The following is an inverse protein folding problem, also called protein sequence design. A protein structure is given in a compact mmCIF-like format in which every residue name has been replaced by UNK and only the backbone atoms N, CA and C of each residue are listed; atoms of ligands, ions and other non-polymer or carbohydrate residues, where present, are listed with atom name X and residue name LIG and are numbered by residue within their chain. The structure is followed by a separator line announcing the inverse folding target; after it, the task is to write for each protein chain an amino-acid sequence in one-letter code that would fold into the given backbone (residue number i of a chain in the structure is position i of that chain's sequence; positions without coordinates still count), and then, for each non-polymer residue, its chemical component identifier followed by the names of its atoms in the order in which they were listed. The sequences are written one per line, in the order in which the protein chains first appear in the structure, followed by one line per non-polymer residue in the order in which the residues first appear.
data_IF_169812390147
#
_entry.id   IF_169812390147
#
_cell.length_a   1.000
_cell.length_b   1.000
_cell.length_c   1.000
_cell.angle_alpha   90.00
_cell.angle_beta   90.00
_cell.angle_gamma   90.00
#
_symmetry.space_group_name_H-M   'P 1'
#
loop_
_entity.id
_entity.type
_entity.pdbx_description
1 polymer ?
#
# COMPACT_ATOMS: atom_id res chain seq x y z
N UNK A 1 44.87 9.82 -23.87
CA UNK A 1 45.26 9.73 -22.47
C UNK A 1 44.70 10.61 -21.47
N UNK A 2 44.28 9.90 -20.56
CA UNK A 2 43.40 10.85 -19.62
C UNK A 2 44.33 11.50 -18.17
N UNK A 3 44.69 12.40 -17.99
CA UNK A 3 45.54 13.22 -17.51
C UNK A 3 45.59 12.31 -16.37
N UNK A 4 46.88 12.41 -15.99
CA UNK A 4 47.10 11.63 -14.39
C UNK A 4 46.36 12.49 -13.14
N UNK A 5 46.19 11.51 -12.31
CA UNK A 5 45.17 12.20 -11.22
C UNK A 5 46.34 12.49 -10.06
N UNK A 6 45.55 14.04 -9.68
CA UNK A 6 46.47 15.35 -9.10
C UNK A 6 47.74 14.24 -7.61
N UNK A 7 46.91 13.50 -7.03
CA UNK A 7 48.06 12.35 -6.49
C UNK A 7 48.97 11.73 -7.27
N UNK A 8 49.37 11.36 -8.31
CA UNK A 8 49.96 10.66 -9.01
C UNK A 8 50.82 11.83 -9.63
N UNK A 9 49.99 12.94 -9.74
CA UNK A 9 51.11 14.11 -9.91
C UNK A 9 52.13 14.38 -8.93
N UNK A 10 51.50 14.49 -7.69
CA UNK A 10 52.37 14.71 -6.26
C UNK A 10 53.51 13.71 -5.96
N UNK A 11 52.92 12.26 -6.62
CA UNK A 11 54.14 11.23 -6.19
C UNK A 11 55.21 11.32 -7.22
N UNK A 12 55.01 11.90 -8.26
CA UNK A 12 56.10 11.49 -9.40
C UNK A 12 56.84 12.86 -8.79
N UNK A 13 56.51 14.14 -8.29
CA UNK A 13 57.35 15.18 -8.36
C UNK A 13 57.94 15.26 -7.03
N UNK A 14 57.42 14.08 -5.49
CA UNK A 14 58.01 14.24 -4.91
C UNK A 14 59.47 13.12 -5.32
N UNK A 15 59.02 12.00 -5.99
CA UNK A 15 60.09 11.21 -6.23
C UNK A 15 61.51 12.14 -7.79
N UNK A 16 60.98 13.23 -7.89
CA UNK A 16 61.46 13.95 -8.83
C UNK A 16 62.70 14.66 -7.90
N UNK A 17 62.15 15.26 -7.10
CA UNK A 17 63.25 15.65 -5.55
C UNK A 17 63.87 14.80 -4.98
N UNK A 18 63.32 13.65 -4.58
CA UNK A 18 64.29 12.89 -3.87
C UNK A 18 65.42 12.35 -5.15
N UNK A 19 65.37 12.62 -6.27
CA UNK A 19 66.53 11.96 -7.39
C UNK A 19 67.40 13.10 -7.21
N UNK A 20 66.78 14.37 -7.21
CA UNK A 20 67.79 15.64 -7.74
C UNK A 20 68.55 15.80 -6.32
N UNK A 21 68.02 15.70 -4.67
CA UNK A 21 68.20 15.89 -4.05
C UNK A 21 70.11 14.72 -3.34
N UNK A 22 69.19 13.56 -4.11
CA UNK A 22 70.69 12.05 -4.07
C UNK A 22 71.84 13.12 -5.04
N UNK A 23 71.54 13.28 -5.79
CA UNK A 23 72.52 13.82 -7.14
C UNK A 23 73.53 15.01 -6.31
N UNK A 24 72.84 15.60 -5.94
CA UNK A 24 73.11 17.01 -5.37
C UNK A 24 74.09 16.39 -4.10
N UNK A 25 73.73 15.70 -3.15
CA UNK A 25 74.29 15.02 -2.38
C UNK A 25 75.83 14.69 -2.73
N UNK A 26 75.64 13.71 -4.00
CA UNK A 26 76.36 13.07 -4.34
C UNK A 26 77.69 14.23 -5.06
N UNK A 27 77.79 14.74 -5.22
CA UNK A 27 78.29 15.99 -5.98
C UNK A 27 78.66 17.19 -5.22
N UNK A 28 77.76 16.97 -4.00
CA UNK A 28 78.93 17.95 -2.53
C UNK A 28 79.84 16.90 -1.94
N UNK A 29 79.26 15.59 -1.77
CA UNK A 29 80.43 14.81 -1.36
C UNK A 29 81.72 14.28 -2.03
N UNK A 30 81.56 14.34 -3.56
CA UNK A 30 82.38 14.00 -4.32
C UNK A 30 83.49 14.99 -3.94
N UNK A 31 83.00 16.65 -4.07
CA UNK A 31 83.71 18.02 -4.11
C UNK A 31 84.68 18.16 -2.90
N UNK A 32 84.40 17.19 -1.59
CA UNK A 32 85.42 17.37 -0.49
C UNK A 32 86.90 16.65 -0.81
N UNK A 33 86.79 15.71 -1.82
CA UNK A 33 87.91 14.59 -2.14
C UNK A 33 88.79 15.13 -2.89
N UNK A 34 88.51 15.79 -4.03
CA UNK A 34 89.42 16.68 -5.07
C UNK A 34 89.33 18.12 -4.92
N UNK A 35 90.61 18.85 -5.13
CA UNK A 35 90.84 20.05 -5.36
C UNK A 35 91.34 20.36 -6.58
N UNK A 36 90.07 20.20 -7.47
CA UNK A 36 89.92 20.71 -8.58
C UNK A 36 88.85 21.69 -9.01
N UNK A 37 88.84 22.95 -10.12
CA UNK A 37 88.40 24.03 -9.91
C UNK A 37 86.97 24.55 -10.78
N UNK A 38 86.10 23.14 -10.90
CA UNK A 38 85.30 23.10 -11.83
C UNK A 38 83.80 22.78 -11.66
N UNK A 39 83.16 22.22 -10.47
CA UNK A 39 81.86 22.13 -10.17
C UNK A 39 80.66 23.42 -10.00
N UNK A 40 81.01 24.45 -10.05
CA UNK A 40 80.33 25.45 -9.30
C UNK A 40 79.23 25.97 -9.98
N UNK A 41 78.96 25.34 -11.33
CA UNK A 41 78.21 25.64 -12.22
C UNK A 41 76.72 24.36 -12.00
N UNK A 42 77.23 23.43 -11.80
CA UNK A 42 76.46 22.26 -11.68
C UNK A 42 75.68 21.74 -10.62
N UNK A 43 76.19 22.26 -9.09
CA UNK A 43 75.27 22.30 -8.06
C UNK A 43 74.73 23.55 -8.36
N UNK A 44 74.83 24.26 -9.11
CA UNK A 44 73.55 25.20 -9.25
C UNK A 44 72.88 25.03 -9.66
N UNK A 45 72.88 24.53 -10.81
CA UNK A 45 71.81 24.11 -11.63
C UNK A 45 70.95 22.99 -11.08
N UNK A 46 71.30 22.47 -10.46
CA UNK A 46 70.53 21.39 -9.91
C UNK A 46 69.60 21.94 -8.63
N UNK A 47 70.46 23.06 -7.76
CA UNK A 47 69.60 23.74 -7.06
C UNK A 47 68.52 24.80 -7.65
N UNK A 48 68.50 25.17 -8.70
CA UNK A 48 67.64 26.10 -9.56
C UNK A 48 66.60 24.85 -9.87
N UNK A 49 66.88 24.13 -10.20
CA UNK A 49 66.11 22.77 -10.76
C UNK A 49 64.81 22.43 -9.24
N UNK A 50 65.59 22.41 -8.05
CA UNK A 50 65.36 22.19 -6.87
C UNK A 50 63.71 22.71 -6.19
N UNK A 51 64.38 24.40 -6.98
CA UNK A 51 63.53 25.25 -6.50
C UNK A 51 62.17 25.36 -7.61
N UNK A 52 62.81 25.08 -8.38
CA UNK A 52 61.77 24.89 -9.69
C UNK A 52 60.35 23.70 -9.30
N UNK A 53 61.23 22.43 -8.82
CA UNK A 53 60.14 21.59 -8.70
C UNK A 53 59.42 21.76 -7.25
N UNK A 54 60.00 22.85 -6.61
CA UNK A 54 59.23 23.04 -4.76
C UNK A 54 58.07 23.81 -5.23
N UNK A 55 58.09 24.45 -6.08
CA UNK A 55 57.07 25.40 -7.06
C UNK A 55 56.12 24.83 -7.32
N UNK A 56 56.43 23.64 -8.22
CA UNK A 56 55.82 22.76 -8.81
C UNK A 56 55.17 22.04 -8.09
N UNK A 57 55.20 21.63 -6.73
CA UNK A 57 54.51 21.03 -5.35
C UNK A 57 53.50 22.16 -5.10
N UNK A 58 54.42 22.85 -4.41
CA UNK A 58 53.14 24.15 -3.82
C UNK A 58 51.98 24.27 -4.69
N UNK A 59 52.11 24.40 -6.55
CA UNK A 59 51.10 24.80 -6.91
C UNK A 59 50.39 23.49 -6.53
N UNK A 60 50.67 22.13 -7.25
CA UNK A 60 50.03 21.13 -6.86
C UNK A 60 49.37 20.43 -5.72
N UNK A 61 49.96 21.18 -4.37
CA UNK A 61 49.05 20.92 -3.28
C UNK A 61 48.35 21.96 -3.06
N UNK A 62 47.71 23.27 -3.47
CA UNK A 62 47.16 23.89 -3.72
C UNK A 62 45.82 23.62 -4.37
N UNK A 63 46.02 22.62 -5.48
CA UNK A 63 44.70 22.25 -6.44
C UNK A 63 44.98 20.80 -5.55
N UNK A 64 45.18 20.38 -4.92
CA UNK A 64 44.65 19.04 -4.39
C UNK A 64 43.96 19.45 -3.08
N UNK A 65 43.95 21.10 -2.36
CA UNK A 65 43.62 21.71 -1.13
C UNK A 65 41.84 21.85 -1.64
N UNK A 66 41.93 22.84 -3.05
CA UNK A 66 40.60 22.93 -3.39
C UNK A 66 39.73 22.09 -4.11
N UNK A 67 40.49 21.03 -4.64
CA UNK A 67 39.81 19.65 -4.73
C UNK A 67 39.13 18.68 -3.58
N UNK A 68 39.52 19.01 -2.52
CA UNK A 68 39.38 18.67 -0.85
C UNK A 68 38.19 19.53 -0.81
N UNK A 69 38.11 20.44 -0.79
CA UNK A 69 36.97 21.45 -0.97
C UNK A 69 35.38 20.88 -1.50
N UNK A 70 35.94 20.90 -2.95
CA UNK A 70 34.80 20.41 -3.94
C UNK A 70 34.31 19.20 -3.44
N UNK A 71 35.24 17.85 -3.15
CA UNK A 71 34.59 17.08 -2.88
C UNK A 71 33.72 16.41 -1.38
N UNK A 72 34.11 17.90 -0.56
CA UNK A 72 33.16 17.66 0.92
C UNK A 72 31.68 17.73 0.26
N UNK A 73 31.55 19.23 -0.69
CA UNK A 73 30.83 19.72 -1.09
C UNK A 73 30.10 18.60 -1.98
N UNK A 74 30.71 17.57 -2.48
CA UNK A 74 30.22 16.47 -2.95
C UNK A 74 29.74 15.43 -2.61
N UNK A 75 29.97 15.37 -1.54
CA UNK A 75 29.42 14.08 -0.50
C UNK A 75 28.09 14.83 0.46
N UNK A 76 28.41 15.92 1.09
CA UNK A 76 26.83 16.61 1.77
C UNK A 76 25.83 16.51 1.07
N UNK A 77 25.98 17.09 -0.73
CA UNK A 77 24.78 16.72 -1.88
C UNK A 77 24.61 15.37 -2.24
N UNK A 78 25.78 14.34 -2.33
CA UNK A 78 24.95 12.95 -1.94
C UNK A 78 24.53 12.56 -0.87
N UNK A 79 24.53 13.09 0.35
CA UNK A 79 23.78 12.61 1.28
C UNK A 79 22.05 13.00 1.11
N UNK A 80 22.85 14.42 1.14
CA UNK A 80 20.61 15.15 0.98
C UNK A 80 20.17 14.96 -0.59
N UNK A 81 20.63 13.97 -1.55
CA UNK A 81 20.13 13.31 -2.73
C UNK A 81 19.74 11.82 -1.80
N UNK A 82 19.97 11.56 -1.35
CA UNK A 82 20.15 9.88 -0.86
C UNK A 82 18.83 10.17 0.21
N UNK A 83 18.73 11.54 0.81
CA UNK A 83 17.70 11.82 1.85
C UNK A 83 16.02 12.02 1.27
N UNK A 84 16.58 13.06 -0.27
CA UNK A 84 15.52 13.34 -0.74
C UNK A 84 14.69 11.70 -1.34
N UNK A 85 15.73 11.14 -2.12
CA UNK A 85 15.43 9.30 -2.74
C UNK A 85 14.46 8.77 -1.73
N UNK A 86 14.77 8.62 -0.44
CA UNK A 86 14.05 7.97 0.59
C UNK A 86 12.77 8.82 0.82
N UNK A 87 12.69 10.06 0.91
CA UNK A 87 11.26 10.69 0.94
C UNK A 87 10.34 10.52 -0.53
N UNK A 88 11.05 10.48 -1.35
CA UNK A 88 10.17 9.72 -2.42
C UNK A 88 9.36 8.55 -2.63
N UNK A 89 10.51 7.31 -2.37
CA UNK A 89 10.26 5.97 -2.16
C UNK A 89 8.87 6.23 -1.03
N UNK A 90 8.97 6.96 0.41
CA UNK A 90 8.28 6.71 1.07
C UNK A 90 6.59 7.55 0.42
N UNK A 91 6.57 8.62 -0.24
CA UNK A 91 5.71 8.93 -0.53
C UNK A 91 5.07 8.33 -1.62
N UNK A 92 5.67 7.85 -2.77
CA UNK A 92 5.19 6.70 -3.65
C UNK A 92 4.48 5.62 -2.62
N UNK A 93 5.08 5.19 -1.57
CA UNK A 93 4.45 3.86 -1.23
C UNK A 93 3.11 4.32 -0.44
N UNK A 94 2.73 5.81 0.36
CA UNK A 94 1.69 6.42 0.72
C UNK A 94 0.36 6.76 -0.17
N UNK A 95 1.09 6.85 -1.21
CA UNK A 95 0.21 7.15 -2.64
C UNK A 95 -0.56 6.20 -3.46
N UNK A 96 0.14 4.54 -3.19
CA UNK A 96 0.17 3.49 -3.43
C UNK A 96 -0.97 3.12 -2.45
N UNK A 97 -1.07 3.13 -1.58
CA UNK A 97 -1.57 2.63 -0.49
C UNK A 97 -3.14 3.52 -0.48
N UNK A 98 -3.12 4.89 -0.47
CA UNK A 98 -4.08 5.68 -0.48
C UNK A 98 -4.88 5.33 -2.07
N UNK A 99 -4.21 5.49 -2.80
CA UNK A 99 -4.57 4.63 -3.92
C UNK A 99 -5.66 3.04 -4.25
N UNK A 100 -5.03 1.94 -3.09
CA UNK A 100 -6.16 0.92 -2.76
C UNK A 100 -7.20 0.93 -2.09
N UNK A 101 -7.13 1.88 -0.62
CA UNK A 101 -8.04 2.07 -0.27
C UNK A 101 -9.29 3.08 -1.05
N UNK A 102 -8.91 3.90 -1.61
CA UNK A 102 -10.15 4.74 -2.58
C UNK A 102 -10.58 4.04 -3.36
N UNK A 103 -9.79 2.48 -4.24
CA UNK A 103 -10.47 1.39 -5.10
C UNK A 103 -11.89 0.69 -4.41
N UNK A 104 -10.71 0.71 -3.08
CA UNK A 104 -12.20 -0.23 -2.04
C UNK A 104 -13.45 0.10 -1.56
N UNK A 105 -13.21 2.32 -1.38
CA UNK A 105 -14.29 2.45 -1.19
C UNK A 105 -15.23 3.07 -2.38
N UNK A 106 -14.86 3.13 -3.37
CA UNK A 106 -15.71 3.54 -4.75
C UNK A 106 -15.90 2.12 -4.81
N UNK A 107 -15.39 1.01 -4.57
CA UNK A 107 -15.81 -0.76 -5.40
C UNK A 107 -17.45 -0.70 -4.22
N UNK A 108 -17.50 -0.42 -2.83
CA UNK A 108 -18.16 -0.80 -1.68
C UNK A 108 -19.03 0.71 -1.83
N UNK A 109 -18.98 1.49 -2.47
CA UNK A 109 -19.85 2.82 -2.98
C UNK A 109 -20.61 2.28 -3.90
N UNK A 110 -20.37 1.83 -5.07
CA UNK A 110 -21.23 1.25 -5.74
C UNK A 110 -21.67 0.08 -5.79
N UNK A 111 -21.39 -0.57 -4.69
CA UNK A 111 -22.19 -1.42 -4.56
C UNK A 111 -23.54 -1.25 -3.43
N UNK A 112 -23.30 -0.18 -2.37
CA UNK A 112 -23.83 0.31 -1.61
C UNK A 112 -25.23 1.22 -2.17
N UNK A 113 -24.71 1.90 -3.42
CA UNK A 113 -26.19 2.41 -3.97
C UNK A 113 -26.70 1.65 -5.22
N UNK A 114 -26.28 0.31 -5.46
CA UNK A 114 -26.77 -0.52 -6.14
C UNK A 114 -28.34 -1.35 -5.19
N UNK A 115 -27.69 -1.80 -4.25
CA UNK A 115 -28.43 -2.30 -2.84
C UNK A 115 -29.52 -1.13 -2.82
N UNK A 116 -29.47 0.07 -2.60
CA UNK A 116 -29.86 1.37 -2.43
C UNK A 116 -31.41 1.05 -3.51
N UNK A 117 -30.97 1.51 -4.74
CA UNK A 117 -31.83 1.19 -5.98
C UNK A 117 -32.59 -0.15 -5.84
N UNK A 118 -32.11 -1.09 -5.82
CA UNK A 118 -32.70 -2.22 -5.40
C UNK A 118 -33.90 -2.47 -4.28
N UNK A 119 -33.48 -2.07 -3.44
CA UNK A 119 -34.33 -1.33 -2.15
C UNK A 119 -35.65 -0.83 -2.42
N UNK A 120 -35.40 0.77 -3.39
CA UNK A 120 -36.11 1.54 -3.53
C UNK A 120 -37.25 1.14 -4.52
N UNK A 121 -36.82 0.49 -5.71
CA UNK A 121 -37.59 -0.48 -6.77
C UNK A 121 -38.64 -1.22 -5.61
N UNK A 122 -37.88 -1.68 -4.65
CA UNK A 122 -38.96 -3.05 -3.63
C UNK A 122 -39.34 -2.49 -2.53
N UNK A 123 -39.70 -0.80 -2.55
CA UNK A 123 -40.21 -0.69 -1.08
C UNK A 123 -41.55 -0.92 -0.39
N UNK A 124 -41.62 -1.19 0.26
CA UNK A 124 -42.92 -1.43 0.91
C UNK A 124 -43.20 -0.49 2.33
N UNK A 125 -44.59 0.13 1.56
CA UNK A 125 -44.97 1.23 2.67
C UNK A 125 -44.81 0.70 4.38
N UNK A 126 -44.90 1.95 4.91
CA UNK A 126 -44.24 1.44 6.81
C UNK A 126 -45.50 1.33 6.75
N UNK A 127 -47.10 1.27 6.65
CA UNK A 127 -48.49 0.98 7.19
C UNK A 127 -48.15 -0.52 7.10
N UNK A 128 -47.97 -1.31 6.03
CA UNK A 128 -47.64 -2.35 5.80
C UNK A 128 -46.75 -3.45 6.26
N UNK A 129 -45.74 -3.37 6.76
CA UNK A 129 -44.96 -3.30 7.56
C UNK A 129 -45.23 -3.28 9.23
N UNK A 130 -45.71 -2.22 9.87
CA UNK A 130 -46.42 -2.52 11.17
C UNK A 130 -48.01 -3.28 11.09
N UNK A 131 -48.77 -3.16 9.93
CA UNK A 131 -49.63 -4.15 9.97
C UNK A 131 -49.54 -5.61 10.31
N UNK A 132 -47.92 -5.97 9.24
CA UNK A 132 -47.82 -7.40 9.23
C UNK A 132 -47.04 -7.65 10.67
N UNK A 133 -46.06 -6.71 10.62
CA UNK A 133 -45.37 -6.73 12.40
C UNK A 133 -46.50 -7.16 13.62
N UNK A 134 -47.54 -6.11 13.75
CA UNK A 134 -48.39 -6.57 14.37
C UNK A 134 -49.31 -7.64 14.33
N UNK A 135 -49.54 -8.37 13.15
CA UNK A 135 -50.40 -9.59 12.88
C UNK A 135 -49.20 -10.93 13.18
N UNK A 136 -47.52 -10.47 12.95
CA UNK A 136 -46.73 -11.48 13.34
C UNK A 136 -46.78 -11.73 15.25
N UNK A 137 -46.82 -10.70 15.65
CA UNK A 137 -46.84 -9.90 16.84
C UNK A 137 -48.10 -10.45 17.74
N UNK A 138 -49.24 -10.61 16.91
CA UNK A 138 -50.57 -10.68 17.81
C UNK A 138 -51.25 -12.76 17.10
N UNK A 139 -51.05 -12.85 15.95
CA UNK A 139 -51.45 -14.10 15.91
C UNK A 139 -50.30 -15.35 16.34
N UNK A 140 -49.10 -15.31 16.05
CA UNK A 140 -48.27 -16.47 16.37
C UNK A 140 -46.93 -16.31 16.47
N UNK A 141 -46.13 -16.28 17.78
CA UNK A 141 -45.02 -16.13 17.79
C UNK A 141 -43.56 -16.11 17.08
N UNK A 142 -42.66 -15.92 16.09
CA UNK A 142 -42.13 -16.16 15.47
C UNK A 142 -41.29 -17.43 15.47
N UNK A 143 -40.54 -17.55 17.16
CA UNK A 143 -40.66 -18.90 17.57
C UNK A 143 -41.35 -18.99 18.56
N UNK A 144 -41.03 -20.49 19.18
CA UNK A 144 -41.60 -21.24 20.03
C UNK A 144 -40.90 -20.17 22.01
N UNK A 145 -41.81 -19.67 22.17
CA UNK A 145 -41.11 -19.02 23.92
C UNK A 145 -40.51 -20.23 24.33
N UNK A 146 -39.68 -20.47 25.51
CA UNK A 146 -38.54 -20.89 26.34
C UNK A 146 -39.07 -21.45 27.10
N UNK A 147 -41.09 -21.24 27.33
CA UNK A 147 -41.68 -21.93 28.37
C UNK A 147 -43.14 -22.27 27.83
N UNK A 148 -42.61 -22.41 26.33
CA UNK A 148 -44.06 -23.07 25.25
C UNK A 148 -43.83 -24.78 25.84
N UNK A 149 -45.08 -24.83 26.23
CA UNK A 149 -45.84 -26.48 26.53
C UNK A 149 -46.56 -27.16 25.62
N UNK A 150 -46.71 -28.22 25.22
CA UNK A 150 -48.34 -28.94 24.77
C UNK A 150 -49.52 -28.49 25.50
N UNK A 151 -50.29 -27.72 24.56
CA UNK A 151 -51.34 -26.69 25.04
C UNK A 151 -50.94 -25.57 25.45
N UNK A 152 -49.97 -24.66 24.79
CA UNK A 152 -49.93 -23.69 24.86
C UNK A 152 -50.18 -22.69 23.70
N UNK A 153 -51.59 -21.39 23.66
CA UNK A 153 -51.82 -20.90 22.54
C UNK A 153 -51.01 -20.22 21.66
N UNK A 154 -49.87 -20.05 21.91
CA UNK A 154 -48.98 -19.32 21.43
C UNK A 154 -47.46 -20.16 20.75
N UNK A 155 -48.06 -20.96 19.91
CA UNK A 155 -47.40 -21.76 19.02
C UNK A 155 -46.83 -21.02 17.35
N UNK A 156 -45.69 -21.73 17.27
CA UNK A 156 -44.98 -20.56 16.16
C UNK A 156 -45.75 -21.45 14.41
N UNK A 157 -46.45 -22.57 14.71
CA UNK A 157 -46.77 -23.63 13.60
C UNK A 157 -48.57 -24.21 13.42
N UNK A 158 -49.18 -23.77 12.67
CA UNK A 158 -50.73 -24.33 12.17
C UNK A 158 -50.55 -26.02 12.94
N UNK A 159 -51.68 -26.07 13.94
CA UNK A 159 -52.62 -27.04 14.11
C UNK A 159 -52.71 -28.30 12.88
N UNK A 160 -53.07 -30.04 13.41
CA UNK A 160 -53.60 -30.57 12.42
C UNK A 160 -55.23 -30.18 12.22
N UNK A 161 -55.61 -29.44 13.48
CA UNK A 161 -56.96 -29.16 12.96
C UNK A 161 -56.71 -28.05 12.02
N UNK A 162 -55.67 -26.88 12.26
CA UNK A 162 -56.09 -25.37 11.35
C UNK A 162 -55.82 -25.91 10.23
N UNK A 163 -54.89 -26.86 9.80
CA UNK A 163 -54.68 -27.82 8.42
C UNK A 163 -55.88 -28.26 7.80
N UNK A 164 -56.37 -28.87 8.45
CA UNK A 164 -57.43 -30.28 8.35
C UNK A 164 -58.93 -28.89 8.02
N UNK A 165 -58.78 -27.94 8.96
CA UNK A 165 -60.12 -27.28 8.59
C UNK A 165 -59.65 -25.63 7.33
N UNK A 166 -58.64 -25.79 6.75
CA UNK A 166 -57.84 -25.01 5.83
C UNK A 166 -58.34 -25.42 4.57
N UNK A 167 -58.31 -24.45 3.47
CA UNK A 167 -58.81 -24.42 2.25
C UNK A 167 -58.45 -25.76 1.53
N UNK A 168 -56.89 -26.49 1.44
CA UNK A 168 -56.32 -27.65 1.18
C UNK A 168 -57.73 -28.98 1.82
N UNK A 169 -57.42 -28.74 3.13
CA UNK A 169 -58.42 -29.72 3.94
C UNK A 169 -59.54 -30.21 3.44
N UNK A 170 -59.85 -29.20 3.03
CA UNK A 170 -61.37 -29.34 2.75
C UNK A 170 -61.79 -29.61 1.00
N UNK A 171 -60.57 -29.05 0.34
CA UNK A 171 -60.73 -29.65 -1.49
C UNK A 171 -60.53 -31.32 -1.31
N UNK A 172 -59.90 -31.96 -0.42
CA UNK A 172 -59.89 -32.99 0.14
C UNK A 172 -60.87 -34.56 0.19
N UNK A 173 -62.13 -33.14 0.86
CA UNK A 173 -63.13 -33.74 1.51
C UNK A 173 -64.08 -33.89 0.46
N UNK A 174 -64.59 -34.90 -0.03
CA UNK A 174 -65.53 -35.46 -1.32
C UNK A 174 -67.22 -35.17 -0.40
N UNK A 175 -67.00 -34.99 0.79
CA UNK A 175 -68.33 -34.44 1.24
C UNK A 175 -68.87 -33.77 1.43
N UNK A 176 -67.87 -32.14 0.79
CA UNK A 176 -67.96 -31.07 1.04
C UNK A 176 -68.71 -30.08 -0.32
N UNK A 177 -69.08 -31.12 -1.43
CA UNK A 177 -69.53 -30.74 -2.41
C UNK A 177 -71.14 -30.10 -2.51
N UNK A 178 -71.74 -30.44 -1.63
CA UNK A 178 -73.05 -30.40 -1.27
C UNK A 178 -74.13 -29.35 -0.08
N UNK A 179 -73.06 -28.43 0.01
CA UNK A 179 -73.30 -27.56 0.92
C UNK A 179 -73.59 -26.45 0.39
N UNK A 180 -74.68 -25.73 -0.09
CA UNK A 180 -74.68 -24.10 -1.08
C UNK A 180 -74.97 -23.00 0.32
N UNK A 181 -74.20 -22.23 0.17
CA UNK A 181 -74.30 -20.81 1.05
C UNK A 181 -73.59 -21.54 2.53
N UNK A 182 -72.09 -20.36 2.91
CA UNK A 182 -71.85 -19.59 4.04
C UNK A 182 -70.33 -19.55 3.82
N UNK A 183 -69.93 -18.23 2.62
CA UNK A 183 -68.55 -17.64 3.00
C UNK A 183 -67.79 -17.45 1.91
N UNK A 184 -68.07 -16.53 0.67
CA UNK A 184 -67.79 -16.34 -0.50
C UNK A 184 -67.44 -14.57 0.06
N UNK A 185 -66.25 -14.45 0.67
CA UNK A 185 -65.89 -13.40 0.83
C UNK A 185 -65.00 -12.83 -0.67
N UNK A 186 -66.18 -11.46 -0.98
CA UNK A 186 -65.73 -11.19 -2.12
C UNK A 186 -64.06 -10.46 -3.09
N UNK A 187 -63.29 -10.70 -2.33
CA UNK A 187 -62.02 -9.98 -1.77
C UNK A 187 -60.82 -10.91 -2.52
N UNK A 188 -60.80 -11.71 -2.53
CA UNK A 188 -60.15 -13.10 -3.29
C UNK A 188 -59.87 -12.67 -4.70
N UNK A 189 -60.59 -12.20 -5.48
CA UNK A 189 -60.55 -11.71 -7.26
C UNK A 189 -59.41 -11.12 -7.39
N UNK A 190 -58.30 -11.30 -7.08
CA UNK A 190 -56.96 -10.34 -7.43
C UNK A 190 -56.52 -11.21 -7.16
N UNK A 191 -55.94 -11.34 -9.24
CA UNK A 191 -55.17 -12.37 -9.52
C UNK A 191 -53.65 -12.52 -8.92
N UNK A 192 -53.26 -13.17 -8.63
CA UNK A 192 -51.37 -13.22 -8.37
C UNK A 192 -50.39 -13.36 -9.26
N UNK A 193 -50.28 -11.67 -9.43
CA UNK A 193 -49.10 -11.30 -10.63
C UNK A 193 -48.09 -12.24 -10.91
N UNK A 194 -47.66 -13.04 -12.13
CA UNK A 194 -46.34 -14.09 -11.82
C UNK A 194 -45.55 -13.53 -10.89
N UNK A 195 -44.91 -14.23 -9.89
CA UNK A 195 -43.41 -14.13 -9.34
C UNK A 195 -43.09 -15.22 -10.10
N UNK A 196 -41.78 -14.67 -11.10
CA UNK A 196 -41.21 -15.40 -11.68
C UNK A 196 -39.66 -15.72 -10.69
N UNK A 197 -40.04 -17.11 -9.98
CA UNK A 197 -39.41 -17.72 -9.04
C UNK A 197 -37.80 -18.06 -9.62
N UNK A 198 -36.71 -17.86 -9.92
CA UNK A 198 -35.76 -18.01 -10.36
C UNK A 198 -34.69 -18.67 -8.80
N UNK A 199 -33.94 -19.53 -8.84
CA UNK A 199 -33.56 -19.63 -7.49
C UNK A 199 -32.15 -18.63 -7.62
N UNK A 200 -32.26 -17.84 -6.86
CA UNK A 200 -29.96 -17.39 -6.32
C UNK A 200 -30.02 -17.98 -4.85
N UNK A 201 -29.40 -18.82 -4.96
CA UNK A 201 -28.84 -19.45 -4.12
C UNK A 201 -27.30 -18.63 -3.57
N UNK A 202 -27.54 -17.76 -2.75
CA UNK A 202 -26.59 -16.76 -2.06
C UNK A 202 -26.49 -17.08 -0.97
N UNK A 203 -25.64 -18.64 -0.87
CA UNK A 203 -24.77 -19.17 0.45
C UNK A 203 -23.67 -17.75 0.58
N UNK A 204 -24.30 -16.83 1.79
CA UNK A 204 -23.74 -16.30 2.93
C UNK A 204 -22.96 -16.92 3.68
N UNK A 205 -21.45 -17.14 3.30
CA UNK A 205 -20.37 -17.41 4.84
C UNK A 205 -19.99 -16.18 4.82
N UNK A 206 -20.76 -15.70 6.68
CA UNK A 206 -20.21 -15.25 7.29
C UNK A 206 -19.01 -15.95 8.24
N UNK A 207 -18.06 -15.92 7.45
CA UNK A 207 -16.41 -15.92 8.14
C UNK A 207 -16.09 -14.79 9.11
N UNK A 208 -16.24 -15.20 10.45
CA UNK A 208 -15.98 -14.63 11.73
C UNK A 208 -14.78 -14.44 11.48
N UNK A 209 -13.56 -13.54 11.40
CA UNK A 209 -12.48 -13.70 11.49
C UNK A 209 -11.97 -12.90 13.27
N UNK A 210 -12.14 -13.95 13.78
CA UNK A 210 -10.99 -13.82 14.96
C UNK A 210 -9.94 -14.10 14.46
N UNK A 211 -9.26 -13.05 15.11
CA UNK A 211 -7.63 -12.55 15.29
C UNK A 211 -6.83 -11.89 14.55
#
# INVERSE_FOLDING_TARGET
MAAPGTKQVLLSLIEDVEIITKELFELMSAKKTETSTEPVADTGQLMELLLKKDAEIQAALKTATEQGEVQKKIEALQVEVDRRDADILQLQKNLKEAETILATAIYQAKQKLTSIKQANQKSIPSEELIKYAHKISSSHAVAAPNTWQPGDPRRPYPTELDMRMGFLGRLNNPNFQSQPGLGADPQLSRQPGQLDHTPSHAVYNIDIFLT
#
